data_IF_831699833031
#
_entry.id   IF_831699833031
#
_cell.length_a   1.000
_cell.length_b   1.000
_cell.length_c   1.000
_cell.angle_alpha   90.00
_cell.angle_beta   90.00
_cell.angle_gamma   90.00
#
_symmetry.space_group_name_H-M   'P 1'
#
loop_
_entity.id
_entity.type
_entity.pdbx_description
1 polymer ?
#
# COMPACT_ATOMS: atom_id res chain seq x y z
N UNK A 1 5.15 14.68 -11.77
CA UNK A 1 5.11 13.47 -10.96
C UNK A 1 3.74 12.98 -10.22
N UNK A 2 3.71 11.25 -10.63
CA UNK A 2 2.32 11.03 -10.57
C UNK A 2 2.40 10.76 -9.28
N UNK A 3 1.88 10.55 -7.83
CA UNK A 3 1.81 10.07 -6.55
C UNK A 3 1.61 8.90 -7.02
N UNK A 4 1.46 8.24 -7.82
CA UNK A 4 0.92 6.69 -6.93
C UNK A 4 1.53 5.78 -8.37
N UNK A 5 2.83 5.53 -8.03
CA UNK A 5 3.55 4.65 -8.77
C UNK A 5 3.74 3.51 -8.13
N UNK A 6 4.34 2.00 -8.69
CA UNK A 6 4.84 1.01 -8.35
C UNK A 6 6.74 1.51 -7.83
N UNK A 7 6.84 0.62 -6.49
CA UNK A 7 8.09 1.07 -5.58
C UNK A 7 8.07 2.47 -4.99
N UNK A 8 6.58 2.90 -5.01
CA UNK A 8 6.18 4.29 -3.67
C UNK A 8 5.79 3.60 -2.59
N UNK A 9 6.15 4.45 -1.62
CA UNK A 9 6.17 4.08 0.22
C UNK A 9 4.75 4.61 0.43
N UNK A 10 4.15 4.29 1.12
CA UNK A 10 2.70 4.76 1.57
C UNK A 10 2.19 4.42 2.91
N UNK A 11 1.68 5.10 3.22
CA UNK A 11 1.07 4.78 5.29
C UNK A 11 -0.27 4.69 4.75
N UNK A 12 -0.86 3.18 5.41
CA UNK A 12 -2.08 2.89 5.50
C UNK A 12 -2.88 4.10 6.41
N UNK A 13 -3.72 4.71 6.33
CA UNK A 13 -4.40 5.76 7.02
C UNK A 13 -5.44 5.13 8.12
N UNK A 14 -5.81 3.76 7.13
CA UNK A 14 -7.21 3.04 7.99
C UNK A 14 -6.69 1.49 7.94
N UNK A 15 -8.15 0.77 8.85
CA UNK A 15 -7.79 -0.38 9.06
C UNK A 15 -7.06 -0.94 9.97
N UNK A 16 -6.91 -2.59 10.05
CA UNK A 16 -6.04 -3.22 11.36
C UNK A 16 -4.81 -2.74 11.02
N UNK A 17 -4.37 -2.47 9.58
CA UNK A 17 -3.17 -1.95 9.76
C UNK A 17 -2.77 -0.39 9.50
N UNK A 18 -3.32 0.17 9.94
CA UNK A 18 -3.48 1.91 10.44
C UNK A 18 -1.69 1.94 10.51
N UNK A 19 -1.18 3.35 10.51
CA UNK A 19 -0.41 4.20 10.60
C UNK A 19 1.38 3.10 10.00
N UNK A 20 0.94 1.52 9.19
CA UNK A 20 1.90 1.25 9.22
C UNK A 20 2.45 1.53 7.39
N UNK A 21 3.47 1.20 7.55
CA UNK A 21 4.34 1.85 6.07
C UNK A 21 3.91 0.17 4.92
N UNK A 22 3.92 0.96 4.09
CA UNK A 22 3.59 0.02 2.90
C UNK A 22 4.25 0.19 1.48
N UNK A 23 4.44 -0.70 0.66
CA UNK A 23 4.56 -0.27 -0.74
C UNK A 23 3.76 -0.91 -1.59
N UNK A 24 3.68 0.14 -2.97
CA UNK A 24 2.83 -0.35 -3.75
C UNK A 24 3.80 -1.48 -4.68
N UNK A 25 2.89 -2.25 -5.45
CA UNK A 25 3.56 -3.41 -6.30
C UNK A 25 3.08 -3.30 -7.50
N UNK A 26 1.49 -3.18 -7.49
CA UNK A 26 0.62 -3.26 -8.13
C UNK A 26 -0.20 -1.82 -8.38
N UNK A 27 -0.71 -1.30 -9.63
CA UNK A 27 -1.78 -0.53 -9.85
C UNK A 27 -3.02 -1.67 -10.59
N UNK A 28 -3.66 -1.69 -9.83
CA UNK A 28 -5.21 -2.25 -10.44
C UNK A 28 -6.19 -1.40 -11.53
N UNK A 29 -6.12 -0.56 -10.89
CA UNK A 29 -7.20 0.63 -11.45
C UNK A 29 -6.64 1.85 -10.84
N UNK A 30 -7.37 2.64 -11.12
CA UNK A 30 -7.43 4.20 -10.72
C UNK A 30 -7.38 4.29 -9.27
N UNK A 31 -8.44 3.87 -8.68
CA UNK A 31 -8.82 3.42 -7.14
C UNK A 31 -8.01 2.41 -6.30
N UNK A 32 -8.01 1.49 -7.11
CA UNK A 32 -6.83 0.33 -6.26
C UNK A 32 -5.67 0.19 -6.84
N UNK A 33 -4.83 0.46 -5.47
CA UNK A 33 -3.63 -0.36 -5.81
C UNK A 33 -3.54 -2.14 -4.75
N UNK A 34 -2.41 -2.58 -5.55
CA UNK A 34 -2.01 -3.73 -4.80
C UNK A 34 -0.84 -3.28 -3.80
N UNK A 35 -0.57 -3.08 -2.29
CA UNK A 35 0.12 -3.01 -1.69
C UNK A 35 0.43 -4.30 -0.76
N UNK A 36 1.83 -3.94 -0.45
CA UNK A 36 2.46 -4.98 0.43
C UNK A 36 3.11 -4.81 1.38
N UNK A 37 3.85 -5.13 2.19
CA UNK A 37 5.11 -4.84 3.27
C UNK A 37 5.81 -5.80 3.36
N UNK A 38 6.75 -5.70 4.36
CA UNK A 38 7.72 -6.89 4.61
C UNK A 38 7.08 -7.77 6.01
N UNK A 39 7.17 -8.32 6.22
CA UNK A 39 6.13 -9.56 7.14
C UNK A 39 6.96 -9.09 8.50
N UNK A 40 8.27 -9.26 8.47
CA UNK A 40 9.01 -9.22 9.79
C UNK A 40 9.60 -7.82 10.03
N UNK A 41 8.88 -6.66 9.52
CA UNK A 41 9.10 -5.58 9.46
C UNK A 41 7.83 -4.54 10.51
N UNK A 42 6.80 -4.30 8.78
CA UNK A 42 5.73 -4.34 9.05
C UNK A 42 4.40 -4.81 9.35
N UNK A 43 4.17 -6.06 9.04
CA UNK A 43 3.48 -7.04 8.90
C UNK A 43 2.61 -7.05 8.14
N UNK A 44 2.41 -6.03 7.61
CA UNK A 44 1.60 -5.67 6.50
C UNK A 44 1.38 -6.73 5.38
N UNK A 45 0.72 -7.50 5.30
CA UNK A 45 0.01 -8.38 4.02
C UNK A 45 -0.28 -7.79 3.03
N UNK A 46 0.37 -8.37 1.74
CA UNK A 46 -0.30 -8.18 0.65
C UNK A 46 -1.43 -8.39 0.51
N UNK A 47 -2.20 -7.19 -0.37
CA UNK A 47 -3.61 -6.78 -0.10
C UNK A 47 -3.73 -5.74 -1.31
N UNK A 48 -5.52 -6.12 -1.69
CA UNK A 48 -6.03 -3.95 -2.36
C UNK A 48 -6.33 -3.74 -1.44
N UNK A 49 -5.83 -2.42 -1.50
CA UNK A 49 -6.04 -0.66 -0.79
C UNK A 49 -6.68 -0.04 -2.07
N UNK A 50 -7.53 0.73 -1.42
CA UNK A 50 -8.41 2.01 -1.90
C UNK A 50 -6.96 3.14 -1.87
N UNK A 51 -6.94 3.96 -2.49
CA UNK A 51 -5.96 5.17 -2.92
C UNK A 51 -6.47 6.10 -2.39
N UNK A 52 -7.97 6.40 -1.99
CA UNK A 52 -8.60 7.67 -1.58
C UNK A 52 -8.36 7.68 -0.17
#
# INVERSE_FOLDING_TARGET
MPAIEVGRVCVKICGREAGKKCVIVDVIDKNFVLVTGPKNVTGVKRRRANIN
#
